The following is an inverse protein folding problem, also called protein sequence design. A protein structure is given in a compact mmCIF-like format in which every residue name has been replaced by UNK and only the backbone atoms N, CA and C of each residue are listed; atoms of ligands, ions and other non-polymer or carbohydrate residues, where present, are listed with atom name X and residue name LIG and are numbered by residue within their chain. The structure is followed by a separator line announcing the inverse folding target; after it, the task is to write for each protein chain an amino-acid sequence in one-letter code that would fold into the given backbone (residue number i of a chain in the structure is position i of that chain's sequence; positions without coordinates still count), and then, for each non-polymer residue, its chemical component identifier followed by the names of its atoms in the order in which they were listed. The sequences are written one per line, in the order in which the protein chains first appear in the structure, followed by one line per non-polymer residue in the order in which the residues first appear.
data_IF_411057039278
#
_entry.id   IF_411057039278
#
_cell.length_a   1.000
_cell.length_b   1.000
_cell.length_c   1.000
_cell.angle_alpha   90.00
_cell.angle_beta   90.00
_cell.angle_gamma   90.00
#
_symmetry.space_group_name_H-M   'P 1'
#
loop_
_entity.id
_entity.type
_entity.pdbx_description
1 polymer ?
#
# COMPACT_ATOMS: atom_id res chain seq x y z
N UNK A 1 0.75 -29.41 -13.73
CA UNK A 1 2.13 -28.37 -12.73
C UNK A 1 1.37 -27.72 -11.63
N UNK A 2 1.40 -28.20 -10.50
CA UNK A 2 0.57 -27.16 -9.43
C UNK A 2 1.43 -25.71 -9.13
N UNK A 3 0.60 -25.01 -9.81
CA UNK A 3 1.27 -23.45 -10.54
C UNK A 3 1.45 -22.79 -8.35
N UNK A 4 2.69 -22.65 -7.97
CA UNK A 4 2.48 -22.54 -6.35
C UNK A 4 1.88 -20.73 -6.46
N UNK A 5 1.41 -20.58 -5.43
CA UNK A 5 0.71 -19.24 -5.77
C UNK A 5 1.43 -18.31 -5.24
N UNK A 6 1.14 -16.88 -5.63
CA UNK A 6 2.52 -15.44 -6.17
C UNK A 6 2.89 -15.54 -4.72
N UNK A 7 4.10 -15.02 -4.57
CA UNK A 7 4.49 -14.63 -2.97
C UNK A 7 3.60 -13.26 -3.02
N UNK A 8 3.82 -13.21 -1.37
CA UNK A 8 3.29 -11.87 -0.56
C UNK A 8 3.46 -10.51 -1.30
N UNK A 9 5.17 -10.40 -1.55
CA UNK A 9 5.41 -9.21 -2.55
C UNK A 9 4.78 -8.89 -4.21
N UNK A 10 4.82 -10.57 -4.51
CA UNK A 10 4.16 -9.92 -6.29
C UNK A 10 3.13 -9.36 -6.08
N UNK A 11 1.57 -10.46 -5.01
CA UNK A 11 0.63 -10.20 -5.05
C UNK A 11 0.40 -8.49 -4.54
N UNK A 12 0.53 -8.15 -3.62
CA UNK A 12 0.46 -6.87 -2.89
C UNK A 12 0.94 -6.03 -4.33
N UNK A 13 2.20 -6.20 -5.14
CA UNK A 13 2.64 -5.54 -6.53
C UNK A 13 1.82 -5.20 -7.17
N UNK A 14 0.93 -6.44 -7.41
CA UNK A 14 -0.68 -6.45 -8.65
C UNK A 14 -1.47 -5.45 -8.13
N UNK A 15 -2.03 -5.40 -6.65
CA UNK A 15 -2.86 -5.28 -5.82
C UNK A 15 -2.23 -3.74 -5.49
N UNK A 16 -1.33 -2.90 -5.75
CA UNK A 16 -1.23 -1.92 -5.10
C UNK A 16 -2.06 -1.21 -5.19
N UNK A 17 -2.46 -0.56 -6.23
CA UNK A 17 -3.29 0.67 -6.09
C UNK A 17 -4.60 0.28 -5.47
N UNK A 18 -5.02 -0.91 -4.83
CA UNK A 18 -6.03 -1.77 -3.89
C UNK A 18 -6.14 -1.21 -2.73
N UNK A 19 -4.45 -1.86 -2.43
CA UNK A 19 -4.17 -1.54 -1.02
C UNK A 19 -3.96 0.23 -0.52
N UNK A 20 -3.30 0.80 -1.61
CA UNK A 20 -3.17 2.29 -1.11
C UNK A 20 -4.61 3.07 -1.26
N UNK A 21 -5.39 2.34 -1.90
CA UNK A 21 -7.02 3.24 -1.97
C UNK A 21 -7.39 2.50 -0.34
N UNK A 22 -7.46 1.36 0.19
CA UNK A 22 -7.93 0.83 1.65
C UNK A 22 -7.30 1.17 2.10
N UNK A 23 -5.81 1.90 2.62
CA UNK A 23 -5.48 2.11 3.61
C UNK A 23 -5.70 3.75 3.93
N UNK A 24 -6.12 4.77 2.43
CA UNK A 24 -6.42 5.81 2.46
C UNK A 24 -7.95 5.67 3.11
N UNK A 25 -8.69 5.06 2.88
CA UNK A 25 -9.99 4.94 3.55
C UNK A 25 -10.37 4.48 5.11
N UNK A 26 -9.46 4.02 5.46
CA UNK A 26 -8.87 3.35 6.98
C UNK A 26 -8.24 4.67 7.71
N UNK A 27 -7.46 5.44 7.08
CA UNK A 27 -6.78 6.90 7.53
C UNK A 27 -8.18 7.61 7.60
N UNK A 28 -8.88 8.14 6.36
CA UNK A 28 -10.54 9.17 6.32
C UNK A 28 -11.13 8.60 7.66
N UNK A 29 -11.24 7.18 8.21
CA UNK A 29 -12.41 6.90 9.27
C UNK A 29 -11.35 7.19 10.34
N UNK A 30 -10.44 6.92 10.70
CA UNK A 30 -9.62 7.33 11.74
C UNK A 30 -9.01 8.57 12.28
N UNK A 31 -8.85 9.86 11.23
CA UNK A 31 -9.37 11.19 11.20
C UNK A 31 -10.53 11.49 11.75
N UNK A 32 -11.66 10.85 11.30
CA UNK A 32 -13.12 10.95 11.49
C UNK A 32 -13.31 10.84 13.12
N UNK A 33 -12.98 9.85 13.57
CA UNK A 33 -12.79 9.52 15.06
C UNK A 33 -11.56 10.42 15.99
N UNK A 34 -11.21 11.29 15.47
CA UNK A 34 -10.22 12.58 15.90
C UNK A 34 -9.07 11.59 16.72
N UNK A 35 -8.32 10.69 15.72
CA UNK A 35 -7.08 10.08 15.90
C UNK A 35 -6.27 10.06 14.86
N UNK A 36 -6.31 11.12 14.24
CA UNK A 36 -4.91 12.05 13.65
C UNK A 36 -3.53 11.18 13.67
N UNK A 37 -3.14 10.77 14.72
CA UNK A 37 -2.01 10.47 14.83
C UNK A 37 -1.76 8.40 14.48
N UNK A 38 -2.92 7.82 14.12
CA UNK A 38 -3.30 6.44 13.54
C UNK A 38 -3.11 6.68 12.22
N UNK A 39 -4.31 7.90 11.63
CA UNK A 39 -4.39 8.06 10.39
C UNK A 39 -3.00 8.59 9.52
N UNK A 40 -2.23 9.31 10.48
CA UNK A 40 -1.05 9.49 9.86
C UNK A 40 0.00 8.08 9.78
N UNK A 41 -0.50 6.83 10.43
CA UNK A 41 0.90 6.04 10.23
C UNK A 41 0.02 5.41 9.21
N UNK A 42 -1.08 5.13 8.83
CA UNK A 42 -1.88 4.38 7.97
C UNK A 42 -1.24 5.15 6.24
N UNK A 43 -1.41 6.09 6.05
CA UNK A 43 -0.55 7.49 5.43
C UNK A 43 0.62 6.88 5.07
N UNK A 44 1.48 6.88 6.20
CA UNK A 44 3.01 6.52 5.96
C UNK A 44 2.95 5.43 5.20
N UNK A 45 2.24 4.65 5.80
CA UNK A 45 2.56 2.83 5.02
C UNK A 45 2.37 3.23 3.66
N UNK A 46 1.14 3.94 3.19
CA UNK A 46 1.03 4.22 1.63
C UNK A 46 2.04 4.60 0.58
N UNK A 47 2.48 6.21 1.53
CA UNK A 47 3.72 6.27 1.26
C UNK A 47 4.90 5.51 1.36
N UNK A 48 5.24 4.62 1.88
CA UNK A 48 6.09 3.98 1.65
C UNK A 48 5.99 2.98 0.16
N UNK A 49 4.53 2.28 0.03
CA UNK A 49 4.62 2.09 -0.70
C UNK A 49 4.55 1.93 -2.32
N UNK A 50 4.45 3.58 -2.02
CA UNK A 50 3.82 4.07 -3.60
C UNK A 50 5.34 4.68 -3.63
N UNK A 51 6.77 5.00 -2.95
CA UNK A 51 7.77 4.99 -3.06
C UNK A 51 8.39 4.12 -3.48
N UNK A 52 8.23 2.80 -2.91
CA UNK A 52 8.97 1.40 -3.31
C UNK A 52 8.48 1.38 -5.04
N UNK A 53 7.81 1.12 -5.35
CA UNK A 53 6.63 1.53 -6.51
C UNK A 53 7.70 2.15 -8.04
N UNK A 54 7.35 3.32 -7.37
CA UNK A 54 8.25 4.68 -7.89
C UNK A 54 9.61 4.13 -8.84
N UNK A 55 10.90 3.28 -7.20
CA UNK A 55 11.84 2.65 -7.75
C UNK A 55 11.81 1.50 -8.29
N UNK A 56 10.58 0.72 -8.68
CA UNK A 56 10.74 -0.45 -9.47
C UNK A 56 10.42 -0.23 -10.62
N UNK A 57 10.02 0.92 -11.24
CA UNK A 57 9.57 1.49 -12.17
C UNK A 57 10.78 2.08 -13.19
N UNK A 58 11.75 2.60 -12.23
CA UNK A 58 12.99 3.81 -12.29
C UNK A 58 13.72 2.67 -12.79
N UNK A 59 13.79 0.94 -12.10
CA UNK A 59 14.53 0.42 -12.41
C UNK A 59 15.03 -0.59 -13.13
N UNK A 60 13.37 -0.04 -14.04
CA UNK A 60 13.33 -1.39 -15.03
C UNK A 60 13.08 -0.88 -16.78
N UNK A 61 13.71 0.63 -16.58
CA UNK A 61 13.43 1.46 -17.66
C UNK A 61 15.02 1.51 -18.57
#
# INVERSE_FOLDING_TARGET
MDEQPPGVGETASLYLGNILYALERAAMSLESENKSADAAFYRGIARKLAEARGKERDTNR
#
